data_IF_015765957923
#
_entry.id   IF_015765957923
#
_cell.length_a   1.000
_cell.length_b   1.000
_cell.length_c   1.000
_cell.angle_alpha   90.00
_cell.angle_beta   90.00
_cell.angle_gamma   90.00
#
_symmetry.space_group_name_H-M   'P 1'
#
loop_
_entity.id
_entity.type
_entity.pdbx_description
1 polymer ?
#
# COMPACT_ATOMS: atom_id res chain seq x y z
N UNK A 1 1.52 -31.79 1.97
CA UNK A 1 0.01 -30.83 1.40
C UNK A 1 0.28 -29.83 0.96
N UNK A 2 -0.76 -29.08 0.25
CA UNK A 2 -0.64 -27.26 -0.27
C UNK A 2 -2.10 -27.23 -0.18
N UNK A 3 -1.78 -26.01 0.23
CA UNK A 3 -2.96 -25.07 0.46
C UNK A 3 -3.63 -24.46 -0.43
N UNK A 4 -4.77 -24.22 -1.06
CA UNK A 4 -5.26 -24.08 -2.17
C UNK A 4 -6.38 -23.21 -1.99
N UNK A 5 -6.73 -21.93 -2.66
CA UNK A 5 -7.94 -21.33 -3.17
C UNK A 5 -8.29 -21.15 -4.66
N UNK A 6 -9.24 -22.34 -4.65
CA UNK A 6 -9.23 -22.79 -6.46
C UNK A 6 -9.90 -21.77 -7.00
N UNK A 7 -11.22 -21.51 -6.90
CA UNK A 7 -12.01 -19.64 -6.82
C UNK A 7 -11.53 -18.58 -6.78
N UNK A 8 -11.85 -17.66 -7.57
CA UNK A 8 -11.63 -16.47 -7.43
C UNK A 8 -12.89 -15.47 -7.66
N UNK A 9 -12.83 -14.80 -6.51
CA UNK A 9 -13.63 -13.42 -6.66
C UNK A 9 -13.15 -11.90 -7.15
N UNK A 10 -12.33 -12.05 -6.02
CA UNK A 10 -11.27 -10.85 -6.43
C UNK A 10 -10.67 -10.65 -8.42
N UNK A 11 -11.50 -10.28 -9.35
CA UNK A 11 -10.23 -10.30 -10.27
C UNK A 11 -9.65 -9.19 -10.62
N UNK A 12 -9.96 -7.82 -10.33
CA UNK A 12 -8.96 -6.59 -10.65
C UNK A 12 -8.76 -6.38 -9.30
N UNK A 13 -7.48 -6.35 -8.91
CA UNK A 13 -6.58 -6.02 -7.88
C UNK A 13 -5.55 -5.46 -8.16
N UNK A 14 -5.13 -4.20 -7.00
CA UNK A 14 -4.25 -3.02 -7.42
C UNK A 14 -3.58 -3.14 -5.66
N UNK A 15 -2.12 -3.18 -5.58
CA UNK A 15 -1.83 -3.16 -4.52
C UNK A 15 -1.25 -1.54 -4.39
N UNK A 16 -1.24 -0.93 -3.65
CA UNK A 16 -0.53 0.81 -2.80
C UNK A 16 0.39 0.55 -1.94
N UNK A 17 1.93 0.85 -2.26
CA UNK A 17 2.71 0.39 -1.38
C UNK A 17 3.72 1.37 -1.29
N UNK A 18 4.81 1.86 -0.48
CA UNK A 18 5.61 3.08 -0.29
C UNK A 18 5.84 3.02 1.22
N UNK A 19 7.07 4.00 1.61
CA UNK A 19 6.99 3.80 2.93
C UNK A 19 6.09 4.81 3.53
N UNK A 20 6.37 5.31 5.00
CA UNK A 20 5.35 5.92 5.41
C UNK A 20 6.02 7.79 5.57
N UNK A 21 5.55 8.46 4.52
CA UNK A 21 5.16 9.80 4.03
C UNK A 21 5.65 9.91 3.02
N UNK A 22 5.22 8.88 1.90
CA UNK A 22 6.00 8.77 0.74
C UNK A 22 4.29 9.55 -0.57
N UNK A 23 2.98 9.76 0.18
CA UNK A 23 2.40 10.24 -0.38
C UNK A 23 1.25 9.19 -0.31
N UNK A 24 1.21 7.79 -0.14
CA UNK A 24 0.35 6.96 -0.12
C UNK A 24 -1.69 7.65 -0.32
N UNK A 25 -1.45 8.04 0.80
CA UNK A 25 -2.60 9.12 1.82
C UNK A 25 -3.25 9.52 0.22
N UNK A 26 -2.51 10.56 -0.38
CA UNK A 26 -2.66 11.42 -1.55
C UNK A 26 -3.36 10.69 -2.83
N UNK A 27 -2.28 9.25 -2.93
CA UNK A 27 -2.56 8.73 -4.21
C UNK A 27 -3.85 7.68 -4.24
N UNK A 28 -4.28 7.10 -2.99
CA UNK A 28 -5.20 5.93 -3.30
C UNK A 28 -6.53 6.67 -3.17
N UNK A 29 -6.89 7.66 -2.79
CA UNK A 29 -8.59 8.59 -2.72
C UNK A 29 -8.53 8.53 -4.20
N UNK A 30 -7.47 9.10 -4.90
CA UNK A 30 -7.82 9.21 -6.57
C UNK A 30 -7.79 8.27 -6.69
N UNK A 31 -7.44 7.09 -6.57
CA UNK A 31 -7.44 5.53 -7.30
C UNK A 31 -9.06 5.15 -7.11
N UNK A 32 -9.40 5.67 -5.87
CA UNK A 32 -10.87 4.80 -5.28
C UNK A 32 -11.80 5.48 -6.19
N UNK A 33 -11.74 7.09 -6.37
CA UNK A 33 -12.63 7.20 -7.46
C UNK A 33 -12.26 7.13 -9.03
N UNK A 34 -11.67 6.69 -9.28
CA UNK A 34 -11.72 6.07 -11.00
C UNK A 34 -12.96 4.80 -11.29
N UNK A 35 -13.57 4.98 -12.41
CA UNK A 35 -14.25 4.08 -12.63
C UNK A 35 -14.37 2.34 -11.93
N UNK A 36 -15.35 1.57 -11.52
CA UNK A 36 -15.18 1.07 -10.72
C UNK A 36 -14.32 0.66 -9.82
N UNK A 37 -13.71 1.77 -9.23
CA UNK A 37 -12.22 1.69 -8.26
C UNK A 37 -13.41 1.59 -6.59
N UNK A 38 -13.34 0.89 -5.87
CA UNK A 38 -13.53 1.06 -4.54
C UNK A 38 -12.88 1.10 -3.77
N UNK A 39 -13.12 1.61 -2.45
CA UNK A 39 -12.79 2.37 -1.27
C UNK A 39 -11.45 1.46 -1.16
N UNK A 40 -10.26 2.25 -1.12
CA UNK A 40 -8.92 1.44 -0.14
C UNK A 40 -9.15 0.78 0.61
N UNK A 41 -8.27 0.02 0.96
CA UNK A 41 -8.48 -0.82 2.19
C UNK A 41 -6.78 -0.71 3.29
N UNK A 42 -6.50 -0.37 4.26
CA UNK A 42 -5.45 -0.48 4.82
C UNK A 42 -5.65 -1.87 5.40
N UNK A 43 -5.18 -2.77 4.99
CA UNK A 43 -5.47 -4.30 5.40
C UNK A 43 -3.95 -4.90 5.49
N UNK A 44 -3.67 -4.80 6.73
CA UNK A 44 -2.18 -5.17 7.32
C UNK A 44 -2.02 -6.76 7.03
N UNK A 45 -3.41 -7.55 6.89
CA UNK A 45 -2.90 -9.30 6.37
C UNK A 45 -2.11 -9.41 5.77
N UNK A 46 -2.22 -8.80 4.42
CA UNK A 46 -0.78 -9.25 3.05
C UNK A 46 0.10 -8.90 3.86
N UNK A 47 0.34 -8.05 4.54
CA UNK A 47 1.82 -7.52 5.29
C UNK A 47 2.16 -8.97 6.06
N UNK A 48 1.27 -9.25 6.60
CA UNK A 48 1.73 -10.29 7.36
C UNK A 48 2.03 -11.91 6.95
N UNK A 49 0.94 -12.20 5.65
CA UNK A 49 1.75 -13.10 5.18
C UNK A 49 2.71 -13.03 4.34
N UNK A 50 2.85 -12.20 3.78
CA UNK A 50 4.28 -12.06 3.07
C UNK A 50 5.58 -12.17 4.19
N UNK A 51 5.71 -11.30 5.32
CA UNK A 51 6.52 -11.40 6.32
C UNK A 51 6.76 -12.66 6.87
N UNK A 52 5.50 -13.28 7.03
CA UNK A 52 5.96 -14.63 7.68
C UNK A 52 6.74 -15.96 6.58
N UNK A 53 6.03 -15.51 5.77
CA UNK A 53 6.93 -16.50 4.07
C UNK A 53 8.25 -15.77 4.03
N UNK A 54 8.75 -14.59 4.68
CA UNK A 54 9.94 -14.09 4.01
C UNK A 54 10.63 -14.55 5.22
N UNK A 55 10.07 -14.91 6.75
CA UNK A 55 10.82 -15.66 7.55
C UNK A 55 11.01 -17.33 7.85
N UNK A 56 10.01 -17.72 6.67
CA UNK A 56 10.10 -19.04 6.40
C UNK A 56 8.80 -19.51 7.73
N UNK A 57 8.20 -19.00 8.40
CA UNK A 57 7.56 -19.19 9.29
C UNK A 57 6.09 -19.85 8.59
N UNK A 58 5.59 -19.15 7.40
CA UNK A 58 4.46 -19.83 6.22
C UNK A 58 4.75 -20.29 4.93
N UNK A 59 4.54 -21.29 4.82
CA UNK A 59 4.78 -22.15 3.57
C UNK A 59 4.02 -21.47 2.88
N UNK A 60 4.96 -21.17 1.31
CA UNK A 60 4.40 -20.29 -0.10
C UNK A 60 2.68 -20.50 -0.56
N UNK A 61 2.73 -21.82 -0.72
CA UNK A 61 1.38 -22.38 -0.78
C UNK A 61 0.15 -21.70 0.14
N UNK A 62 0.25 -21.71 1.17
CA UNK A 62 -0.40 -21.19 2.22
C UNK A 62 -0.66 -19.89 2.36
N UNK A 63 0.96 -19.22 1.78
CA UNK A 63 0.88 -17.43 1.87
C UNK A 63 -0.19 -17.38 0.52
N UNK A 64 0.25 -17.65 -0.77
CA UNK A 64 -0.90 -17.68 -1.37
C UNK A 64 -2.23 -18.01 -1.25
N UNK A 65 -2.59 -19.01 -1.10
CA UNK A 65 -3.99 -18.80 -0.89
C UNK A 65 -4.96 -18.06 0.31
N UNK A 66 -3.90 -17.66 0.96
CA UNK A 66 -4.73 -16.31 2.13
C UNK A 66 -4.40 -15.66 1.54
N UNK A 67 -3.68 -15.06 0.66
CA UNK A 67 -3.31 -14.05 -0.31
C UNK A 67 -5.28 -13.62 -0.85
N UNK A 68 -5.29 -14.79 -1.96
CA UNK A 68 -6.08 -14.65 -2.54
C UNK A 68 -7.42 -14.92 -1.90
N UNK A 69 -7.47 -15.62 -0.42
CA UNK A 69 -8.78 -15.59 -0.09
C UNK A 69 -9.08 -14.16 0.77
N UNK A 70 -8.08 -13.73 1.21
CA UNK A 70 -8.15 -12.07 1.84
C UNK A 70 -8.86 -10.84 0.56
N UNK A 71 -8.06 -10.93 -0.57
CA UNK A 71 -8.51 -10.29 -1.43
C UNK A 71 -10.31 -10.43 -1.79
N UNK A 72 -10.09 -12.25 -1.95
CA UNK A 72 -12.03 -11.99 -2.51
C UNK A 72 -12.67 -11.63 -0.93
N UNK A 73 -12.09 -12.15 0.27
CA UNK A 73 -13.12 -12.06 1.41
C UNK A 73 -13.59 -9.54 1.75
N UNK A 74 -11.99 -9.36 0.62
CA UNK A 74 -12.32 -8.05 1.04
C UNK A 74 -13.26 -7.46 -0.05
N UNK A 75 -13.37 -7.89 -1.21
CA UNK A 75 -14.18 -7.35 -2.51
C UNK A 75 -15.27 -7.39 -1.59
N UNK A 76 -15.95 -8.52 -1.59
CA UNK A 76 -16.99 -9.20 -0.81
C UNK A 76 -17.67 -7.79 -0.04
N UNK A 77 -17.15 -7.74 1.48
CA UNK A 77 -17.60 -6.83 2.12
C UNK A 77 -17.70 -5.42 1.61
N UNK A 78 -16.81 -4.82 0.76
CA UNK A 78 -16.90 -4.00 0.31
C UNK A 78 -18.67 -3.71 -0.25
N UNK A 79 -18.30 -4.67 -1.02
CA UNK A 79 -19.48 -4.59 -2.08
C UNK A 79 -20.86 -4.32 -1.20
N UNK A 80 -20.80 -4.71 -0.23
CA UNK A 80 -21.79 -4.86 0.98
C UNK A 80 -21.93 -3.56 1.99
N UNK A 81 -21.07 -3.00 2.37
CA UNK A 81 -20.72 -2.06 2.93
C UNK A 81 -20.22 -2.71 4.34
N UNK A 82 -19.98 -4.10 4.16
CA UNK A 82 -19.77 -4.68 5.47
C UNK A 82 -17.84 -4.34 6.28
N UNK A 83 -17.69 -4.08 7.19
CA UNK A 83 -15.87 -3.73 7.83
C UNK A 83 -15.83 -2.47 6.98
N UNK A 84 -16.96 -1.63 6.35
CA UNK A 84 -16.38 -0.15 5.69
C UNK A 84 -16.26 0.70 6.99
N UNK A 85 -15.01 1.47 7.00
CA UNK A 85 -14.77 2.36 8.07
C UNK A 85 -15.69 3.71 7.57
N UNK A 86 -16.88 4.26 8.36
CA UNK A 86 -17.42 5.26 8.47
C UNK A 86 -16.48 6.47 9.42
N UNK A 87 -15.60 6.24 9.95
CA UNK A 87 -15.18 7.81 11.17
C UNK A 87 -14.54 8.27 10.81
N UNK A 88 -15.12 9.33 10.39
CA UNK A 88 -14.72 10.78 9.65
C UNK A 88 -13.73 11.09 9.96
N UNK A 89 -12.61 11.23 10.89
CA UNK A 89 -11.66 11.71 11.58
C UNK A 89 -10.36 10.61 10.78
N UNK A 90 -10.57 9.61 10.08
CA UNK A 90 -9.72 8.76 9.55
C UNK A 90 -9.91 8.92 7.87
N UNK A 91 -8.48 8.56 7.58
CA UNK A 91 -8.27 9.06 5.79
C UNK A 91 -8.72 8.06 5.47
N UNK A 92 -8.61 6.81 6.16
CA UNK A 92 -9.15 5.29 5.32
C UNK A 92 -10.59 5.50 5.22
N UNK A 93 -11.36 6.63 5.81
CA UNK A 93 -12.36 6.37 5.91
C UNK A 93 -13.64 6.59 4.31
N UNK A 94 -14.86 6.29 4.21
CA UNK A 94 -15.58 6.56 3.10
C UNK A 94 -15.74 8.16 3.11
N UNK A 95 -16.11 8.63 4.15
CA UNK A 95 -16.44 9.97 4.27
C UNK A 95 -15.08 11.03 4.02
N UNK A 96 -14.15 10.57 4.58
CA UNK A 96 -12.93 11.21 4.05
C UNK A 96 -12.35 11.05 2.32
N UNK A 97 -13.03 10.16 1.88
CA UNK A 97 -12.36 9.91 0.51
C UNK A 97 -14.06 9.76 -0.29
N UNK A 98 -14.70 10.69 -0.21
CA UNK A 98 -16.28 11.14 -0.83
C UNK A 98 -17.09 10.15 -1.21
N UNK A 99 -16.73 9.00 -0.67
CA UNK A 99 -17.95 7.48 -0.83
C UNK A 99 -18.41 7.46 0.12
N UNK A 100 -19.05 8.04 1.11
CA UNK A 100 -19.84 7.69 2.24
C UNK A 100 -20.87 7.22 1.61
N UNK A 101 -21.93 8.34 1.05
CA UNK A 101 -23.19 8.14 0.31
C UNK A 101 -22.84 6.95 -0.55
N UNK A 102 -22.26 6.70 -1.03
CA UNK A 102 -22.24 5.11 -2.04
C UNK A 102 -22.16 4.33 -1.59
N UNK A 103 -21.55 3.96 -0.28
CA UNK A 103 -21.13 2.65 0.70
C UNK A 103 -22.70 2.81 1.60
N UNK A 104 -22.87 3.73 2.30
CA UNK A 104 -24.37 3.87 2.98
C UNK A 104 -25.42 3.13 2.30
N UNK A 105 -25.63 3.74 0.84
CA UNK A 105 -26.96 2.73 0.29
C UNK A 105 -26.50 1.54 -0.32
N UNK A 106 -25.29 0.99 0.47
CA UNK A 106 -24.92 -0.47 0.16
C UNK A 106 -25.34 -1.19 1.97
N UNK A 107 -25.24 -0.98 2.38
CA UNK A 107 -25.90 -1.27 3.75
C UNK A 107 -27.13 -2.25 3.57
N UNK A 108 -27.88 -1.84 2.86
CA UNK A 108 -29.36 -2.64 2.36
C UNK A 108 -29.30 -3.47 1.42
N UNK A 109 -27.76 -3.71 1.13
CA UNK A 109 -27.62 -5.19 0.17
C UNK A 109 -27.77 -6.48 0.86
N UNK A 110 -28.69 -6.98 -0.63
CA UNK A 110 -28.66 -8.94 0.07
C UNK A 110 -27.34 -8.61 -0.19
N UNK A 111 -27.19 -10.23 0.57
CA UNK A 111 -25.73 -10.85 0.75
C UNK A 111 -25.40 -11.74 0.17
N UNK A 112 -24.43 -13.37 0.10
CA UNK A 112 -24.69 -14.44 -0.61
C UNK A 112 -24.45 -14.58 -2.34
N UNK A 113 -25.33 -14.90 -3.05
CA UNK A 113 -25.25 -15.26 -4.20
C UNK A 113 -25.64 -14.04 -4.87
N UNK A 114 -26.32 -12.76 -4.52
CA UNK A 114 -26.35 -11.77 -5.39
C UNK A 114 -25.17 -11.16 -5.07
N UNK A 115 -24.55 -10.44 -4.01
CA UNK A 115 -22.66 -10.47 -3.96
C UNK A 115 -22.46 -10.82 -5.14
N UNK A 116 -21.85 -12.51 -5.08
CA UNK A 116 -21.27 -12.82 -6.14
C UNK A 116 -21.83 -12.52 -7.40
N UNK A 117 -22.80 -12.41 -7.70
CA UNK A 117 -23.19 -12.00 -9.55
C UNK A 117 -23.04 -10.40 -9.38
N UNK A 118 -23.32 -9.59 -8.54
CA UNK A 118 -22.82 -8.23 -8.84
C UNK A 118 -20.93 -8.14 -9.04
N UNK A 119 -20.42 -8.61 -8.39
CA UNK A 119 -18.89 -8.95 -8.18
C UNK A 119 -18.44 -9.37 -9.85
N UNK A 120 -18.81 -9.90 -10.29
CA UNK A 120 -18.69 -11.27 -11.98
C UNK A 120 -18.91 -9.37 -12.58
N UNK A 121 -20.53 -9.29 -12.48
CA UNK A 121 -20.94 -8.17 -13.53
C UNK A 121 -20.20 -6.98 -13.60
N UNK A 122 -19.94 -6.35 -12.48
CA UNK A 122 -19.44 -4.99 -12.12
C UNK A 122 -17.75 -5.01 -12.25
N UNK A 123 -17.01 -5.75 -11.54
CA UNK A 123 -15.72 -6.27 -12.48
C UNK A 123 -15.17 -5.36 -11.47
N UNK A 124 -15.79 -4.66 -9.87
CA UNK A 124 -15.27 -3.50 -9.33
C UNK A 124 -13.35 -3.52 -9.21
N UNK A 125 -13.23 -2.68 -9.19
CA UNK A 125 -11.39 -2.85 -8.30
C UNK A 125 -10.98 -2.71 -6.62
N UNK A 126 -10.39 -3.78 -6.37
CA UNK A 126 -9.93 -3.41 -4.97
C UNK A 126 -8.03 -2.66 -5.16
N UNK A 127 -8.72 -1.97 -4.03
CA UNK A 127 -7.32 -1.44 -4.14
C UNK A 127 -6.90 -1.51 -2.68
N UNK A 128 -5.66 -1.73 -2.09
CA UNK A 128 -5.25 -2.76 -1.23
C UNK A 128 -3.75 -1.49 -0.66
N UNK A 129 -4.08 -0.51 0.26
CA UNK A 129 -2.90 0.13 0.56
C UNK A 129 -1.59 -0.96 1.42
N UNK A 130 -0.56 -1.13 1.47
CA UNK A 130 0.38 -1.52 2.43
C UNK A 130 1.72 -0.79 2.50
N UNK A 131 2.31 -1.44 3.93
CA UNK A 131 3.76 -0.26 3.94
C UNK A 131 4.88 -1.15 3.62
N UNK A 132 5.35 -0.52 2.41
CA UNK A 132 7.05 -0.76 2.18
C UNK A 132 7.43 -2.46 2.37
N UNK A 133 6.44 -3.03 1.57
CA UNK A 133 6.73 -4.38 1.17
C UNK A 133 6.96 -4.44 0.05
N UNK A 134 7.26 -3.87 -1.02
CA UNK A 134 7.57 -4.36 -2.50
C UNK A 134 8.75 -5.06 -2.60
N UNK A 135 9.89 -5.07 -1.77
CA UNK A 135 11.24 -5.84 -1.63
C UNK A 135 10.74 -7.37 -1.35
N UNK A 136 9.83 -7.36 -0.67
CA UNK A 136 9.28 -8.89 -0.43
C UNK A 136 7.86 -9.45 -0.97
N UNK A 137 7.70 -8.36 -1.82
CA UNK A 137 6.14 -8.81 -2.82
C UNK A 137 6.02 -9.71 -4.13
N UNK A 138 7.01 -10.62 -3.73
CA UNK A 138 6.88 -11.74 -5.02
C UNK A 138 5.83 -12.54 -5.34
N UNK A 139 5.62 -13.23 -3.66
CA UNK A 139 4.36 -13.98 -3.50
C UNK A 139 2.86 -13.32 -3.75
N UNK A 140 3.17 -12.26 -3.90
CA UNK A 140 1.80 -11.13 -4.06
C UNK A 140 1.51 -11.52 -6.14
N UNK A 141 2.47 -10.85 -6.37
CA UNK A 141 2.40 -11.11 -8.09
C UNK A 141 2.39 -12.91 -8.48
N UNK A 142 2.74 -13.42 -7.39
CA UNK A 142 2.57 -14.89 -7.62
C UNK A 142 1.06 -15.72 -7.65
N UNK A 143 0.23 -14.84 -6.21
CA UNK A 143 -0.78 -15.25 -5.82
C UNK A 143 -1.92 -14.73 -6.74
N UNK A 144 -1.72 -13.26 -7.33
CA UNK A 144 -2.49 -12.45 -7.68
C UNK A 144 -2.26 -13.17 -9.24
N UNK A 145 -1.28 -13.41 -10.38
CA UNK A 145 -1.09 -13.57 -11.74
C UNK A 145 -1.68 -12.20 -12.10
N UNK A 146 -2.59 -12.79 -13.06
CA UNK A 146 -3.20 -11.47 -14.21
C UNK A 146 -4.04 -10.64 -13.56
N UNK A 147 -4.57 -11.13 -12.29
CA UNK A 147 -5.39 -10.34 -11.26
C UNK A 147 -4.99 -9.47 -10.96
N UNK A 148 -3.57 -9.51 -10.26
CA UNK A 148 -2.89 -8.05 -10.29
C UNK A 148 -3.06 -7.31 -11.54
N UNK A 149 -3.64 -6.02 -11.34
CA UNK A 149 -3.29 -5.33 -12.15
C UNK A 149 -2.54 -4.11 -12.10
N UNK A 150 -2.15 -3.73 -11.57
CA UNK A 150 -1.30 -2.35 -10.88
C UNK A 150 -1.04 -2.86 -9.52
N UNK A 151 1.03 -2.49 -9.20
CA UNK A 151 1.43 -2.39 -8.13
C UNK A 151 1.83 -0.93 -8.13
N UNK A 152 0.96 -0.10 -7.62
CA UNK A 152 1.64 1.20 -7.68
C UNK A 152 2.89 1.58 -6.34
N UNK A 153 3.77 2.02 -6.36
CA UNK A 153 5.06 2.19 -5.60
C UNK A 153 4.55 3.44 -5.56
N UNK A 154 4.23 4.02 -4.50
CA UNK A 154 4.37 5.62 -4.01
C UNK A 154 5.79 5.81 -3.80
N UNK A 155 7.13 7.00 -4.30
CA UNK A 155 7.86 6.89 -3.88
C UNK A 155 8.02 8.57 -3.79
N UNK A 156 8.55 8.83 -2.91
CA UNK A 156 9.37 10.48 -2.32
C UNK A 156 10.77 10.27 -2.27
N UNK A 157 11.58 11.69 -1.84
CA UNK A 157 12.61 12.29 -1.58
C UNK A 157 13.04 11.71 -0.42
N UNK A 158 14.56 10.96 -0.34
CA UNK A 158 14.82 10.17 0.78
C UNK A 158 14.73 11.03 1.77
N UNK A 159 15.54 12.26 1.97
CA UNK A 159 15.27 12.76 3.07
C UNK A 159 13.85 13.06 3.47
N UNK A 160 12.95 13.59 2.51
CA UNK A 160 11.84 13.57 3.66
C UNK A 160 11.04 12.16 4.02
N UNK A 161 11.20 10.62 3.63
CA UNK A 161 11.06 9.51 3.93
C UNK A 161 12.01 9.52 5.25
N UNK A 162 13.18 9.87 5.51
CA UNK A 162 13.95 9.85 6.28
C UNK A 162 13.41 10.77 7.70
N UNK A 163 13.03 11.96 7.57
CA UNK A 163 12.63 13.18 8.30
C UNK A 163 11.34 12.33 8.70
N UNK A 164 10.57 11.56 8.10
CA UNK A 164 9.18 11.53 8.24
C UNK A 164 9.33 10.00 9.49
N UNK A 165 9.82 9.28 9.00
CA UNK A 165 10.89 7.81 9.59
C UNK A 165 11.13 8.15 11.23
N UNK A 166 11.90 9.17 11.84
CA UNK A 166 12.65 9.68 12.12
C UNK A 166 11.82 10.38 13.23
N UNK A 167 11.04 11.42 13.05
CA UNK A 167 10.12 12.25 13.25
C UNK A 167 9.37 11.35 14.61
N UNK A 168 8.70 10.55 13.68
CA UNK A 168 7.56 9.33 13.77
C UNK A 168 8.41 8.37 15.10
N UNK A 169 9.24 8.35 14.90
CA UNK A 169 9.94 7.38 15.94
C UNK A 169 9.74 5.70 15.29
N UNK A 170 9.75 5.52 14.58
CA UNK A 170 8.87 4.18 13.93
C UNK A 170 10.46 3.43 14.74
N UNK A 171 11.14 3.43 14.55
CA UNK A 171 12.08 2.67 15.19
C UNK A 171 12.04 1.72 16.14
N UNK A 172 11.43 3.12 17.04
CA UNK A 172 11.20 2.42 18.62
C UNK A 172 9.63 2.47 19.18
N UNK A 173 8.56 2.91 18.31
CA UNK A 173 7.37 2.52 18.09
C UNK A 173 6.87 0.61 18.05
N UNK A 174 7.65 0.31 16.63
CA UNK A 174 7.11 -0.92 16.23
C UNK A 174 7.53 -1.87 17.17
N UNK A 175 7.17 -2.63 17.88
CA UNK A 175 7.10 -3.71 18.56
C UNK A 175 6.87 -3.27 20.41
N UNK A 176 6.68 -1.96 20.46
CA UNK A 176 6.63 -1.48 22.08
C UNK A 176 5.27 -0.68 21.82
N UNK A 177 5.01 0.19 21.14
CA UNK A 177 3.58 0.78 20.73
C UNK A 177 2.45 -0.21 20.53
N UNK A 178 1.61 -0.77 21.22
CA UNK A 178 -0.05 -1.49 21.16
C UNK A 178 -0.48 -1.09 19.91
N UNK A 179 0.02 0.14 19.12
CA UNK A 179 -1.13 1.06 17.60
C UNK A 179 -0.64 0.90 17.04
N UNK A 180 0.91 0.26 16.76
CA UNK A 180 1.75 -0.46 15.69
C UNK A 180 1.48 -1.46 15.16
N UNK A 181 0.52 -2.31 14.19
CA UNK A 181 0.18 -3.30 13.92
C UNK A 181 1.46 -3.61 12.34
N UNK A 182 2.48 -3.95 13.30
CA UNK A 182 3.52 -4.54 12.28
C UNK A 182 4.26 -5.81 13.22
N UNK A 183 4.49 -6.98 12.29
CA UNK A 183 5.15 -7.82 13.23
C UNK A 183 6.75 -7.41 13.08
N UNK A 184 6.88 -8.33 14.80
CA UNK A 184 8.28 -8.55 15.19
C UNK A 184 8.49 -10.07 15.40
N UNK A 185 9.43 -9.80 15.25
CA UNK A 185 10.23 -11.92 15.67
C UNK A 185 11.21 -11.55 16.65
N UNK A 186 11.69 -12.17 17.58
CA UNK A 186 12.18 -12.90 18.41
C UNK A 186 13.65 -13.62 18.18
N UNK A 187 14.73 -13.01 18.59
CA UNK A 187 16.08 -13.63 18.61
C UNK A 187 17.36 -13.40 19.35
N UNK A 188 17.69 -14.19 19.85
CA UNK A 188 18.45 -14.37 21.02
C UNK A 188 17.93 -13.53 22.12
N UNK A 189 17.00 -13.48 22.43
CA UNK A 189 15.90 -13.03 23.75
C UNK A 189 15.91 -11.22 23.64
N UNK A 190 16.23 -10.91 22.31
CA UNK A 190 15.43 -9.64 21.85
C UNK A 190 14.63 -9.60 20.84
N UNK A 191 13.76 -8.47 20.75
CA UNK A 191 12.74 -8.37 19.83
C UNK A 191 12.70 -7.02 18.98
N UNK A 192 12.64 -7.44 17.39
CA UNK A 192 13.31 -6.54 16.05
C UNK A 192 12.04 -6.69 15.44
N UNK A 193 12.25 -5.12 14.90
CA UNK A 193 10.80 -5.03 13.82
C UNK A 193 11.67 -6.36 12.42
N UNK A 194 10.80 -6.15 11.93
CA UNK A 194 10.28 -7.57 10.94
C UNK A 194 11.86 -6.89 9.48
N UNK A 195 11.42 -5.95 9.39
CA UNK A 195 12.78 -5.18 8.25
C UNK A 195 14.11 -5.06 8.82
N UNK A 196 14.51 -5.37 10.49
CA UNK A 196 15.55 -5.51 10.96
C UNK A 196 16.20 -7.10 10.47
N UNK A 197 15.52 -8.12 10.05
CA UNK A 197 15.36 -9.46 9.97
C UNK A 197 16.83 -9.12 8.44
N UNK A 198 18.01 -10.35 9.08
CA UNK A 198 19.20 -10.15 8.62
C UNK A 198 20.12 -9.30 8.48
N UNK A 199 19.58 -8.29 9.64
CA UNK A 199 20.77 -7.16 9.67
C UNK A 199 20.85 -6.54 10.96
N UNK A 200 20.29 -7.41 12.19
CA UNK A 200 19.79 -7.15 13.89
C UNK A 200 21.22 -6.03 13.95
N UNK A 201 22.29 -7.10 14.16
CA UNK A 201 23.34 -6.48 14.67
C UNK A 201 23.80 -5.15 13.80
N UNK A 202 23.84 -4.83 13.13
CA UNK A 202 24.19 -3.37 12.65
C UNK A 202 23.18 -2.53 13.35
N UNK A 203 21.54 -2.64 13.03
CA UNK A 203 20.54 -2.34 13.10
C UNK A 203 20.60 -1.96 15.01
N UNK A 204 21.00 -2.74 15.68
CA UNK A 204 21.21 -2.53 17.63
C UNK A 204 22.05 -1.57 17.36
N UNK A 205 23.50 -0.94 16.55
CA UNK A 205 24.76 -0.82 16.70
C UNK A 205 24.18 1.16 16.48
N UNK A 206 23.46 1.30 15.42
CA UNK A 206 22.48 2.54 15.16
C UNK A 206 22.05 3.50 16.23
N UNK A 207 22.40 4.81 15.79
CA UNK A 207 21.41 5.51 16.69
C UNK A 207 20.33 5.75 15.89
N UNK A 208 19.08 6.57 16.65
CA UNK A 208 17.22 6.30 15.89
C UNK A 208 17.59 6.81 14.24
N UNK A 209 18.94 8.05 14.26
CA UNK A 209 18.69 8.69 12.85
C UNK A 209 19.44 7.59 12.33
N UNK A 210 20.36 7.68 12.45
CA UNK A 210 21.25 6.38 11.52
C UNK A 210 20.51 4.97 11.13
N UNK A 211 19.41 4.26 12.07
CA UNK A 211 18.12 3.77 11.74
C UNK A 211 17.31 3.96 10.56
N UNK A 212 16.88 4.78 10.60
CA UNK A 212 15.83 5.61 9.61
C UNK A 212 16.61 5.86 8.56
N UNK A 213 18.25 6.30 8.33
CA UNK A 213 18.56 6.56 7.03
C UNK A 213 19.00 5.32 6.51
N UNK A 214 19.69 4.42 7.42
CA UNK A 214 19.71 2.85 7.01
C UNK A 214 18.56 1.84 6.73
N UNK A 215 17.42 2.02 7.23
CA UNK A 215 16.33 1.22 7.16
C UNK A 215 15.92 1.63 5.66
N UNK A 216 15.97 3.44 5.14
CA UNK A 216 15.27 3.96 4.14
C UNK A 216 16.03 3.42 3.10
N UNK A 217 17.50 3.37 2.93
CA UNK A 217 18.28 3.03 2.45
C UNK A 217 18.57 1.79 1.50
N UNK A 218 18.16 0.56 2.77
CA UNK A 218 18.21 -0.48 2.42
C UNK A 218 16.82 -0.68 1.42
N UNK A 219 15.71 -0.17 2.00
CA UNK A 219 14.40 -0.23 1.08
C UNK A 219 14.52 -0.39 0.24
N UNK A 220 15.22 1.40 -0.24
CA UNK A 220 15.25 1.91 -1.77
C UNK A 220 16.01 0.43 -2.46
N UNK A 221 17.41 -0.19 -2.28
CA UNK A 221 18.10 -0.59 -2.43
C UNK A 221 17.26 -2.43 -3.34
N UNK A 222 16.88 -2.41 -2.12
CA UNK A 222 16.31 -3.97 -2.16
C UNK A 222 15.07 -3.86 -3.19
N UNK A 223 14.27 -2.74 -3.26
CA UNK A 223 13.50 -2.68 -4.19
C UNK A 223 13.89 -2.77 -5.55
N UNK A 224 14.56 -1.79 -5.68
CA UNK A 224 15.75 -2.09 -7.20
C UNK A 224 15.94 -2.71 -7.62
N UNK A 225 16.39 -3.83 -6.96
CA UNK A 225 17.14 -4.93 -6.42
C UNK A 225 15.75 -6.15 -7.54
N UNK A 226 14.79 -6.14 -6.30
CA UNK A 226 13.63 -6.84 -6.64
C UNK A 226 12.74 -6.80 -7.72
N UNK A 227 13.02 -5.37 -8.36
CA UNK A 227 12.44 -4.60 -9.41
C UNK A 227 12.76 -5.32 -10.79
N UNK A 228 14.03 -5.26 -10.52
CA UNK A 228 14.90 -5.91 -12.02
C UNK A 228 14.99 -7.39 -12.32
N UNK A 229 14.47 -8.04 -11.15
CA UNK A 229 14.31 -9.07 -11.10
C UNK A 229 12.79 -9.63 -11.08
N UNK A 230 12.46 -9.07 -11.73
CA UNK A 230 10.46 -9.27 -11.72
C UNK A 230 10.60 -9.49 -13.02
N UNK A 231 9.83 -11.11 -13.94
CA UNK A 231 9.32 -11.01 -15.28
C UNK A 231 8.87 -9.72 -15.62
N UNK A 232 8.98 -9.57 -17.33
CA UNK A 232 8.54 -8.59 -18.08
C UNK A 232 7.13 -8.17 -17.68
N UNK A 233 5.97 -8.73 -17.64
CA UNK A 233 4.82 -8.44 -17.39
C UNK A 233 4.97 -8.84 -16.05
N UNK A 234 5.01 -9.05 -15.05
CA UNK A 234 5.49 -8.59 -13.53
C UNK A 234 6.02 -6.88 -13.33
N UNK A 235 6.82 -6.46 -13.88
CA UNK A 235 7.72 -5.17 -14.31
C UNK A 235 6.56 -4.49 -14.30
N UNK A 236 5.82 -4.64 -15.66
CA UNK A 236 5.16 -3.51 -16.49
C UNK A 236 3.70 -3.30 -15.48
N UNK A 237 3.29 -4.06 -14.99
CA UNK A 237 2.12 -4.10 -14.08
C UNK A 237 2.68 -3.05 -12.37
N UNK A 238 4.24 -2.86 -12.76
CA UNK A 238 4.62 -1.95 -11.28
C UNK A 238 4.45 -0.51 -11.97
N UNK A 239 3.58 0.41 -11.81
CA UNK A 239 3.77 1.82 -11.78
C UNK A 239 3.99 2.55 -9.95
N UNK A 240 5.70 3.33 -10.95
CA UNK A 240 5.76 4.55 -10.21
C UNK A 240 5.33 5.37 -10.16
N UNK A 241 5.01 6.26 -8.85
CA UNK A 241 4.36 7.59 -8.60
C UNK A 241 5.13 8.14 -7.65
N UNK A 242 6.27 8.74 -8.15
CA UNK A 242 6.47 10.15 -7.56
C UNK A 242 5.86 10.64 -7.04
N UNK A 243 6.03 11.33 -5.37
CA UNK A 243 5.03 12.16 -4.99
C UNK A 243 5.03 13.74 -5.43
N UNK A 244 6.12 14.56 -5.51
CA UNK A 244 6.39 15.61 -6.14
C UNK A 244 5.79 16.12 -7.45
N UNK A 245 6.38 15.25 -8.41
CA UNK A 245 5.69 15.31 -9.70
C UNK A 245 4.14 14.71 -9.99
N UNK A 246 3.55 13.84 -9.19
CA UNK A 246 2.06 13.40 -9.17
C UNK A 246 1.25 14.63 -8.34
N UNK A 247 1.88 15.40 -7.64
CA UNK A 247 1.48 16.61 -6.76
C UNK A 247 1.16 17.19 -7.84
N UNK A 248 2.47 17.91 -8.51
CA UNK A 248 2.57 18.90 -9.66
C UNK A 248 1.81 18.47 -10.84
N UNK A 249 1.56 17.63 -11.37
CA UNK A 249 0.47 17.18 -12.66
C UNK A 249 0.50 15.38 -12.27
N UNK A 250 -0.97 15.55 -12.31
CA UNK A 250 -1.13 14.28 -11.63
C UNK A 250 -1.57 13.26 -13.26
N UNK A 251 -1.85 14.11 -14.28
CA UNK A 251 -2.33 13.51 -15.56
C UNK A 251 -1.58 12.47 -16.20
N UNK A 252 -0.22 12.35 -16.08
CA UNK A 252 0.47 11.09 -16.43
C UNK A 252 0.31 9.83 -16.02
N UNK A 253 0.28 10.35 -14.83
CA UNK A 253 0.24 9.29 -14.25
C UNK A 253 -1.46 8.49 -13.99
N UNK A 254 -1.93 9.09 -13.96
CA UNK A 254 -3.37 8.87 -14.29
C UNK A 254 -3.53 7.65 -15.31
N UNK A 255 -3.37 8.76 -16.42
CA UNK A 255 -3.38 8.04 -17.84
C UNK A 255 -2.51 6.73 -17.60
N UNK A 256 -1.31 6.20 -17.04
CA UNK A 256 -0.95 5.49 -17.42
C UNK A 256 -1.24 4.31 -16.23
N UNK A 257 -2.10 5.13 -15.13
CA UNK A 257 -2.59 3.88 -14.18
C UNK A 257 -4.21 3.23 -14.75
N UNK A 258 -5.00 4.50 -15.48
CA UNK A 258 -5.99 3.81 -15.67
C UNK A 258 -5.51 3.06 -17.01
N UNK A 259 -4.70 2.81 -17.70
CA UNK A 259 -4.23 1.63 -18.63
C UNK A 259 -4.03 0.38 -18.48
N UNK A 260 -3.39 0.67 -16.72
CA UNK A 260 -3.20 -0.71 -16.51
C UNK A 260 -4.21 -0.99 -15.62
N UNK A 261 -4.94 -0.36 -14.92
CA UNK A 261 -6.34 -0.82 -14.15
C UNK A 261 -7.51 -1.11 -15.02
N UNK A 262 -7.25 -0.97 -16.29
CA UNK A 262 -8.42 -1.02 -17.80
C UNK A 262 -9.71 0.01 -17.23
N UNK A 263 -9.43 0.45 -16.96
CA UNK A 263 -10.24 1.97 -16.05
C UNK A 263 -10.39 3.30 -16.63
N UNK A 264 -11.38 4.69 -16.22
CA UNK A 264 -11.11 5.90 -16.61
C UNK A 264 -11.58 6.65 -15.17
N UNK A 265 -10.74 7.69 -15.28
CA UNK A 265 -11.29 8.88 -14.50
C UNK A 265 -12.54 9.23 -14.97
N UNK A 266 -13.33 9.48 -13.58
CA UNK A 266 -14.68 10.21 -13.42
C UNK A 266 -15.14 11.54 -12.96
N UNK A 267 -16.29 11.97 -12.96
CA UNK A 267 -16.46 13.27 -12.33
C UNK A 267 -15.94 13.13 -11.17
N UNK A 268 -16.41 12.04 -10.45
CA UNK A 268 -15.47 12.35 -8.94
C UNK A 268 -14.20 12.15 -8.67
N UNK A 269 -13.06 11.48 -9.97
CA UNK A 269 -12.07 12.37 -9.08
C UNK A 269 -11.60 13.72 -9.65
N UNK A 270 -12.33 14.04 -10.44
CA UNK A 270 -11.75 15.84 -10.83
C UNK A 270 -12.29 16.42 -9.13
N UNK A 271 -13.38 16.11 -8.49
CA UNK A 271 -13.87 16.67 -7.24
C UNK A 271 -12.68 16.28 -6.12
N UNK A 272 -12.08 14.46 -6.17
CA UNK A 272 -10.91 13.98 -5.34
C UNK A 272 -9.80 14.49 -5.07
N UNK A 273 -9.22 15.08 -6.88
CA UNK A 273 -8.24 15.86 -7.38
C UNK A 273 -8.25 17.54 -6.24
N UNK A 274 -9.09 17.99 -6.79
CA UNK A 274 -9.62 19.24 -5.65
C UNK A 274 -9.51 19.13 -3.77
N UNK A 275 -10.10 18.20 -4.07
CA UNK A 275 -9.82 17.95 -2.02
C UNK A 275 -8.71 17.43 -1.83
N UNK A 276 -7.79 16.37 -2.44
CA UNK A 276 -6.44 16.45 -2.15
C UNK A 276 -5.66 17.82 -2.66
N UNK A 277 -6.18 18.74 -3.05
CA UNK A 277 -5.24 19.45 -3.14
C UNK A 277 -4.30 19.23 -4.47
N UNK A 278 -4.40 18.67 -5.33
CA UNK A 278 -3.69 18.20 -6.56
C UNK A 278 -4.53 18.90 -7.84
N UNK A 279 -4.00 19.68 -8.72
CA UNK A 279 -2.44 19.69 -8.57
C UNK A 279 -2.18 20.74 -7.73
N UNK A 280 -0.52 20.80 -7.40
CA UNK A 280 0.06 22.36 -6.72
C UNK A 280 1.11 22.27 -6.62
N UNK A 281 1.55 23.71 -6.93
CA UNK A 281 3.72 23.56 -6.77
C UNK A 281 3.73 23.89 -5.31
N UNK A 282 4.64 22.99 -5.37
CA UNK A 282 5.71 23.24 -4.09
C UNK A 282 6.63 24.50 -4.13
N UNK A 283 6.81 24.81 -3.17
CA UNK A 283 7.63 26.29 -3.08
C UNK A 283 9.26 26.16 -3.39
N UNK A 284 9.99 27.22 -4.26
CA UNK A 284 11.20 27.52 -4.50
C UNK A 284 11.86 27.06 -3.22
N UNK A 285 13.03 26.14 -3.20
CA UNK A 285 14.14 26.39 -2.19
C UNK A 285 13.10 25.01 -0.93
N UNK A 286 12.00 24.09 -1.59
CA UNK A 286 11.43 23.11 -0.36
C UNK A 286 12.16 22.56 -0.30
N UNK A 287 13.57 21.50 -1.32
CA UNK A 287 14.05 20.40 -0.87
C UNK A 287 15.55 20.88 -0.12
N UNK A 288 16.21 22.17 -0.18
CA UNK A 288 17.44 22.43 0.18
C UNK A 288 16.93 23.16 1.55
N UNK A 289 15.89 23.78 2.35
CA UNK A 289 15.56 23.74 3.54
C UNK A 289 15.36 22.51 4.05
N UNK A 290 14.68 21.37 3.26
CA UNK A 290 15.03 19.90 4.12
C UNK A 290 16.55 19.47 4.38
N UNK A 291 17.44 19.79 3.13
CA UNK A 291 18.47 19.52 3.55
C UNK A 291 19.13 20.11 4.63
N UNK A 292 19.23 21.38 4.49
CA UNK A 292 19.65 22.28 5.63
C UNK A 292 18.79 21.96 7.33
N UNK A 293 17.62 21.45 7.22
CA UNK A 293 17.03 20.87 8.46
C UNK A 293 17.69 19.06 9.10
N UNK A 294 18.58 18.97 7.97
CA UNK A 294 18.94 17.86 8.34
C UNK A 294 20.61 17.41 8.68
N UNK A 295 21.77 18.77 8.17
CA UNK A 295 23.08 19.18 8.45
C UNK A 295 22.58 19.89 9.67
N UNK A 296 21.83 20.43 10.47
CA UNK A 296 21.68 21.15 11.62
C UNK A 296 21.29 19.48 12.89
N UNK A 297 21.58 18.21 12.36
CA UNK A 297 20.89 17.94 13.15
C UNK A 297 22.46 16.28 13.15
N UNK A 298 23.44 17.07 12.51
CA UNK A 298 24.33 15.63 12.38
C UNK A 298 25.90 16.63 13.06
#
# INVERSE_FOLDING_TARGET
>A
MDVVRPQSLAENVAFIDGFSGCGKSLVAPVLSSLDRGELWLLDHKFEYFLTLAHFGEMKKSAAKAMIRLQADTDIYNLMIARNTNFRVSDDSSAAANLLEERYRRRLSRPDGDAVTALVLEKRPILYVMTHFIFDISGLLFEAMGARMKAFVLCVRHPLWLIDAWYQGRWDERIGRDGREFQLCYERDGSVWPWFAFGWEEEYSRLSPLERSIRTVARYIDRSRSFREELSPSDRDKVVIVPFEPFAEDPGPYLERLSACLETAPTEETARVLEHVNVPRVHEPGYLEAKKESFEALA
#
